data_IF_653891481512
#
_entry.id   IF_653891481512
#
_cell.length_a   1.000
_cell.length_b   1.000
_cell.length_c   1.000
_cell.angle_alpha   90.00
_cell.angle_beta   90.00
_cell.angle_gamma   90.00
#
_symmetry.space_group_name_H-M   'P 1'
#
loop_
_entity.id
_entity.type
_entity.pdbx_description
1 polymer ?
#
# COMPACT_ATOMS: atom_id res chain seq x y z
N UNK A 1 -4.14 -4.92 9.79
CA UNK A 1 -4.33 -4.13 8.31
C UNK A 1 -5.52 -4.61 7.52
N UNK A 2 -5.62 -5.45 6.82
CA UNK A 2 -6.21 -5.97 5.95
C UNK A 2 -8.22 -5.78 7.16
N UNK A 3 -7.74 -5.93 8.01
CA UNK A 3 -9.09 -5.90 9.10
C UNK A 3 -9.50 -4.40 8.89
N UNK A 4 -8.44 -3.19 8.74
CA UNK A 4 -9.22 -1.89 8.83
C UNK A 4 -9.17 -1.16 7.70
N UNK A 5 -8.63 -1.80 6.51
CA UNK A 5 -8.78 -1.28 4.68
C UNK A 5 -10.29 -1.33 4.52
N UNK A 6 -11.32 -2.17 4.72
CA UNK A 6 -12.67 -2.03 3.82
C UNK A 6 -12.86 -0.84 4.98
N UNK A 7 -12.83 -0.49 6.56
CA UNK A 7 -13.68 0.11 7.20
C UNK A 7 -13.00 1.69 6.75
N UNK A 8 -11.71 1.79 5.99
CA UNK A 8 -11.15 3.48 6.31
C UNK A 8 -12.03 3.86 4.75
N UNK A 9 -11.60 2.74 3.79
CA UNK A 9 -11.50 3.74 1.97
C UNK A 9 -12.83 2.62 1.21
N UNK A 10 -12.53 1.71 1.79
CA UNK A 10 -13.42 0.84 0.69
C UNK A 10 -14.62 0.19 1.13
N UNK A 11 -15.32 0.41 2.14
CA UNK A 11 -16.82 0.41 2.87
C UNK A 11 -17.71 1.44 2.61
N UNK A 12 -18.50 0.77 1.36
CA UNK A 12 -20.31 1.15 1.36
C UNK A 12 -20.56 2.11 2.71
N UNK A 13 -20.57 3.29 3.24
CA UNK A 13 -21.20 3.77 4.46
C UNK A 13 -21.76 4.82 3.46
N UNK A 14 -22.98 5.37 4.33
CA UNK A 14 -23.51 6.59 3.32
C UNK A 14 -22.97 7.82 4.13
N UNK A 15 -22.19 7.47 5.27
CA UNK A 15 -21.16 8.45 6.25
C UNK A 15 -20.42 9.44 5.23
N UNK A 16 -20.31 10.69 4.17
CA UNK A 16 -19.71 11.09 3.94
C UNK A 16 -19.11 11.67 2.52
N UNK A 17 -19.42 11.89 1.68
CA UNK A 17 -18.56 12.78 0.76
C UNK A 17 -17.70 13.49 1.12
N UNK A 18 -16.70 13.81 2.25
CA UNK A 18 -16.17 14.51 3.12
C UNK A 18 -14.96 13.52 3.58
N UNK A 19 -15.45 12.58 3.97
CA UNK A 19 -14.75 11.64 4.57
C UNK A 19 -13.47 11.19 2.79
N UNK A 20 -14.42 10.48 2.40
CA UNK A 20 -13.59 10.09 1.13
C UNK A 20 -12.65 11.23 0.47
N UNK A 21 -13.07 12.64 0.55
CA UNK A 21 -12.05 13.49 0.20
C UNK A 21 -10.93 14.22 1.04
N UNK A 22 -11.11 13.47 2.24
CA UNK A 22 -10.01 13.59 3.45
C UNK A 22 -9.38 12.26 3.78
N UNK A 23 -10.17 11.44 3.14
CA UNK A 23 -9.52 9.91 3.53
C UNK A 23 -8.09 9.79 3.49
N UNK A 24 -7.49 10.38 2.62
CA UNK A 24 -5.73 10.60 2.42
C UNK A 24 -5.17 11.13 3.17
N UNK A 25 -5.80 12.47 3.92
CA UNK A 25 -5.68 13.27 5.02
C UNK A 25 -5.56 12.69 6.30
N UNK A 26 -6.54 12.00 6.34
CA UNK A 26 -6.78 10.70 8.02
C UNK A 26 -5.80 9.85 8.09
N UNK A 27 -5.42 9.42 7.21
CA UNK A 27 -4.81 8.16 6.74
C UNK A 27 -3.35 8.79 7.06
N UNK A 28 -2.76 9.82 6.74
CA UNK A 28 -1.87 10.50 7.14
C UNK A 28 -1.71 10.68 8.67
N UNK A 29 -2.58 10.66 9.44
CA UNK A 29 -2.89 11.11 11.04
C UNK A 29 -2.32 10.00 11.31
N UNK A 30 -3.05 9.12 10.88
CA UNK A 30 -3.35 7.51 11.59
C UNK A 30 -1.58 6.45 11.58
N UNK A 31 -1.22 6.90 10.49
CA UNK A 31 0.22 5.98 9.72
C UNK A 31 0.83 6.45 10.95
N UNK A 32 1.08 6.88 11.57
CA UNK A 32 2.40 6.96 12.64
C UNK A 32 2.27 6.32 13.91
N UNK A 33 0.89 5.92 14.35
CA UNK A 33 0.17 5.18 15.54
C UNK A 33 -0.19 4.02 15.12
N UNK A 34 -0.61 3.36 13.67
CA UNK A 34 -0.65 1.65 13.69
C UNK A 34 0.29 0.48 14.09
N UNK A 35 1.43 1.12 14.09
CA UNK A 35 1.86 -0.33 14.93
C UNK A 35 1.90 -0.10 16.12
N UNK A 36 2.25 0.80 16.95
CA UNK A 36 1.54 0.86 18.76
C UNK A 36 0.33 0.14 18.93
N UNK A 37 -1.03 0.57 17.81
CA UNK A 37 -2.34 -0.27 17.93
C UNK A 37 -1.66 -1.58 17.82
N UNK A 38 -1.44 -2.31 16.63
CA UNK A 38 -0.80 -3.69 16.50
C UNK A 38 -0.19 -4.31 17.61
N UNK A 39 0.76 -3.57 18.40
CA UNK A 39 2.11 -3.92 19.07
C UNK A 39 0.75 -4.10 20.83
N UNK A 40 -0.07 -2.90 21.01
CA UNK A 40 -1.07 -3.12 22.17
C UNK A 40 -2.03 -4.50 21.77
N UNK A 41 -2.63 -4.62 20.47
CA UNK A 41 -3.69 -5.55 20.53
C UNK A 41 -3.02 -6.85 20.45
N UNK A 42 -1.47 -7.25 20.35
CA UNK A 42 -0.77 -8.48 20.84
C UNK A 42 -0.61 -8.52 21.68
N UNK A 43 0.06 -7.58 22.89
CA UNK A 43 -0.33 -8.08 24.20
C UNK A 43 -1.41 -8.12 24.98
N UNK A 44 -2.32 -7.57 24.79
CA UNK A 44 -3.74 -7.97 24.85
C UNK A 44 -3.89 -9.57 24.68
N UNK A 45 -4.08 -9.66 23.22
CA UNK A 45 -4.19 -10.77 23.09
C UNK A 45 -2.67 -12.07 23.49
N UNK A 46 -1.59 -11.78 24.01
CA UNK A 46 -0.44 -12.96 25.39
C UNK A 46 -1.52 -12.87 26.19
N UNK A 47 -2.08 -11.45 27.05
CA UNK A 47 -2.80 -11.56 28.10
C UNK A 47 -3.71 -12.44 28.09
N UNK A 48 -5.07 -12.64 27.18
CA UNK A 48 -5.99 -13.26 27.04
C UNK A 48 -5.57 -14.71 26.90
N UNK A 49 -4.39 -15.16 26.54
CA UNK A 49 -4.33 -16.71 25.85
C UNK A 49 -4.46 -16.77 24.53
N UNK A 50 -4.76 -15.85 23.73
CA UNK A 50 -5.01 -15.82 22.24
C UNK A 50 -3.57 -15.77 21.33
N UNK A 51 -2.70 -15.53 21.80
CA UNK A 51 -1.47 -15.12 20.54
C UNK A 51 -0.24 -16.11 22.18
N UNK A 52 0.82 -16.74 21.20
CA UNK A 52 1.89 -17.64 21.94
C UNK A 52 2.73 -16.18 21.50
N UNK A 53 3.64 -16.21 22.79
CA UNK A 53 4.75 -15.42 22.71
C UNK A 53 5.39 -15.23 22.24
N UNK A 54 6.63 -14.59 20.98
CA UNK A 54 7.36 -15.18 20.54
C UNK A 54 8.62 -13.88 20.81
N UNK A 55 10.23 -14.36 20.91
CA UNK A 55 11.57 -13.84 21.10
C UNK A 55 11.40 -12.74 19.93
N UNK A 56 10.79 -12.57 18.45
CA UNK A 56 10.78 -11.83 17.15
C UNK A 56 10.11 -10.29 17.84
N UNK A 57 9.16 -10.27 18.66
CA UNK A 57 8.73 -8.57 19.26
C UNK A 57 9.46 -8.33 20.54
N UNK A 58 10.59 -8.61 20.87
CA UNK A 58 11.31 -7.96 21.59
C UNK A 58 12.46 -7.47 20.70
N UNK A 59 12.83 -7.63 19.79
CA UNK A 59 13.40 -7.06 18.62
C UNK A 59 13.27 -5.46 18.67
N UNK A 60 11.98 -4.98 18.95
CA UNK A 60 11.73 -3.92 18.75
C UNK A 60 11.74 -2.71 19.98
N UNK A 61 12.11 -3.33 20.98
CA UNK A 61 12.32 -3.21 22.19
C UNK A 61 13.77 -3.01 22.44
N UNK A 62 14.53 -3.84 22.16
CA UNK A 62 16.04 -4.18 22.20
C UNK A 62 16.66 -3.07 21.32
N UNK A 63 15.94 -2.21 20.78
CA UNK A 63 16.34 -0.66 20.15
C UNK A 63 16.59 0.04 21.54
N UNK A 64 15.80 0.44 22.64
CA UNK A 64 15.70 1.02 23.75
C UNK A 64 17.11 1.36 24.85
N UNK A 65 17.72 0.16 24.92
CA UNK A 65 18.50 0.18 25.67
C UNK A 65 19.78 0.93 24.68
N UNK A 66 20.07 0.42 23.44
CA UNK A 66 20.88 1.05 22.51
C UNK A 66 20.57 2.86 22.34
N UNK A 67 19.66 3.38 22.27
CA UNK A 67 18.91 4.80 22.55
C UNK A 67 19.43 5.52 23.10
N UNK A 68 18.94 5.00 24.83
CA UNK A 68 19.61 5.46 26.06
C UNK A 68 20.86 5.33 25.92
N UNK A 69 22.01 4.23 25.60
CA UNK A 69 23.49 4.27 25.63
C UNK A 69 23.57 5.64 24.91
N UNK A 70 23.38 5.55 23.45
CA UNK A 70 23.71 6.52 22.65
C UNK A 70 23.43 7.85 22.96
N UNK A 71 22.28 8.52 23.82
CA UNK A 71 21.33 9.56 23.96
C UNK A 71 21.62 9.92 24.86
N UNK A 72 22.61 8.83 26.07
CA UNK A 72 23.05 9.13 27.60
C UNK A 72 21.42 9.97 28.66
N UNK A 73 20.27 9.95 28.10
CA UNK A 73 19.05 9.69 28.95
C UNK A 73 18.04 8.79 28.91
N UNK A 74 17.55 8.64 29.61
CA UNK A 74 16.52 7.63 29.71
C UNK A 74 15.27 7.96 29.01
N UNK A 75 15.00 9.21 28.74
CA UNK A 75 13.76 10.06 28.51
C UNK A 75 13.99 10.05 27.02
N UNK A 76 15.57 10.37 26.92
CA UNK A 76 15.70 10.91 25.54
C UNK A 76 15.68 9.68 24.52
N UNK A 77 15.98 8.61 25.16
CA UNK A 77 16.16 6.79 24.14
C UNK A 77 15.01 6.80 24.11
N UNK A 78 14.10 6.48 24.63
CA UNK A 78 12.52 6.35 24.84
C UNK A 78 11.97 7.35 23.82
N UNK A 79 12.02 8.48 23.87
CA UNK A 79 11.69 9.93 23.34
C UNK A 79 11.98 9.08 21.44
N UNK A 80 12.95 9.16 21.33
CA UNK A 80 14.02 8.41 20.16
C UNK A 80 13.32 7.51 19.32
N UNK A 81 12.78 6.69 20.75
CA UNK A 81 12.77 5.25 20.22
C UNK A 81 11.07 5.44 19.48
N UNK A 82 10.51 5.99 20.24
CA UNK A 82 8.87 6.59 19.56
C UNK A 82 8.83 7.22 18.68
N UNK A 83 9.65 8.01 18.56
CA UNK A 83 9.94 8.75 17.09
C UNK A 83 10.32 7.78 15.56
N UNK A 84 11.35 6.94 16.02
CA UNK A 84 11.70 5.97 15.06
C UNK A 84 10.53 5.27 14.63
N UNK A 85 10.03 4.48 15.81
CA UNK A 85 8.83 3.94 15.51
C UNK A 85 7.54 4.16 14.47
N UNK A 86 6.98 5.42 15.48
CA UNK A 86 5.75 6.56 14.52
C UNK A 86 6.57 6.84 12.84
N UNK A 87 7.78 7.20 12.78
CA UNK A 87 8.21 7.26 11.25
C UNK A 87 8.11 6.06 10.63
N UNK A 88 9.00 5.21 11.29
CA UNK A 88 8.68 3.52 10.25
C UNK A 88 7.49 3.01 10.16
N UNK A 89 6.32 3.13 10.93
CA UNK A 89 4.60 3.22 10.73
C UNK A 89 4.40 4.13 9.40
N UNK A 90 4.88 5.11 9.63
CA UNK A 90 4.20 6.22 8.43
C UNK A 90 4.80 5.90 7.53
N UNK A 91 6.09 5.51 7.16
CA UNK A 91 6.94 5.04 6.04
C UNK A 91 6.08 4.21 5.27
N UNK A 92 5.76 2.78 6.36
CA UNK A 92 5.43 1.47 5.68
C UNK A 92 4.05 1.87 5.17
N UNK A 93 3.43 2.54 5.92
CA UNK A 93 1.67 2.38 5.21
C UNK A 93 1.84 3.28 4.06
N UNK A 94 3.02 5.00 4.35
CA UNK A 94 2.53 5.00 2.63
C UNK A 94 3.37 4.72 1.72
N UNK A 95 4.40 3.88 1.84
CA UNK A 95 5.08 2.66 0.77
C UNK A 95 3.67 1.73 0.02
N UNK A 96 3.12 0.74 1.55
CA UNK A 96 2.34 -0.14 1.04
C UNK A 96 0.93 0.24 0.72
N UNK A 97 0.77 1.50 0.64
CA UNK A 97 -0.76 2.06 0.23
C UNK A 97 -1.55 3.46 -0.02
N UNK A 98 -0.42 4.54 -0.06
CA UNK A 98 -0.42 5.52 -0.98
C UNK A 98 0.29 5.61 -1.78
N UNK A 99 0.94 5.18 -1.87
CA UNK A 99 2.56 5.23 -2.85
C UNK A 99 2.41 3.61 -3.75
N UNK A 100 1.79 2.78 -3.19
CA UNK A 100 1.49 1.31 -3.89
C UNK A 100 1.07 1.44 -5.55
N UNK A 101 1.62 0.87 -5.76
CA UNK A 101 1.08 0.89 -7.31
C UNK A 101 -0.02 0.28 -7.92
N UNK A 102 -1.74 0.49 -6.76
CA UNK A 102 -2.65 -0.94 -7.24
C UNK A 102 -3.50 0.37 -6.78
N UNK A 103 -3.24 1.21 -6.04
CA UNK A 103 -4.81 2.21 -5.56
C UNK A 103 -4.30 3.73 -6.17
N UNK A 104 -4.27 3.50 -7.81
CA UNK A 104 -4.46 4.93 -8.75
C UNK A 104 -6.16 5.10 -9.33
N UNK A 105 -6.26 6.29 -10.00
CA UNK A 105 -7.42 6.13 -10.72
C UNK A 105 -8.16 5.29 -11.75
N UNK A 106 -6.70 5.46 -12.67
CA UNK A 106 -6.37 5.02 -14.27
C UNK A 106 -5.59 3.62 -14.17
N UNK A 107 -5.77 2.70 -12.65
CA UNK A 107 -5.25 1.03 -12.43
C UNK A 107 -6.70 0.83 -12.95
N UNK A 108 -6.79 -0.63 -13.47
CA UNK A 108 -8.10 -1.53 -13.79
C UNK A 108 -8.73 -1.79 -12.02
N UNK A 109 -9.60 -1.78 -11.31
CA UNK A 109 -10.70 -2.36 -10.73
C UNK A 109 -11.28 -3.37 -10.79
N UNK A 110 -11.69 -4.14 -9.89
CA UNK A 110 -13.12 -5.19 -10.27
C UNK A 110 -14.22 -4.05 -10.61
N UNK A 111 -14.86 -4.56 -11.88
CA UNK A 111 -15.77 -3.88 -12.02
C UNK A 111 -15.92 -2.44 -13.42
N UNK A 112 -14.50 -2.30 -13.83
CA UNK A 112 -13.75 -1.64 -14.66
C UNK A 112 -14.29 -2.74 -15.92
N UNK A 113 -14.26 -1.83 -17.01
CA UNK A 113 -14.47 -2.21 -18.40
C UNK A 113 -12.50 -2.74 -18.80
N UNK A 114 -12.00 -3.78 -18.92
CA UNK A 114 -10.84 -4.18 -19.42
C UNK A 114 -10.77 -4.03 -21.06
N UNK A 115 -9.34 -3.89 -21.58
CA UNK A 115 -8.58 -4.07 -22.50
C UNK A 115 -9.20 -5.60 -23.41
N UNK A 116 -8.53 -6.62 -22.34
CA UNK A 116 -8.70 -7.91 -23.17
C UNK A 116 -8.96 -8.64 -21.72
N UNK A 117 -9.16 -10.44 -21.84
CA UNK A 117 -9.14 -11.74 -21.02
C UNK A 117 -7.87 -11.86 -20.95
N UNK A 118 -7.02 -11.29 -21.45
CA UNK A 118 -6.23 -12.09 -20.94
C UNK A 118 -5.21 -11.90 -19.56
N UNK A 119 -5.09 -12.94 -19.21
CA UNK A 119 -4.67 -12.16 -17.54
C UNK A 119 -3.17 -11.63 -17.41
N UNK A 120 -1.97 -11.78 -18.24
CA UNK A 120 -1.08 -10.87 -18.08
C UNK A 120 -1.02 -9.32 -18.79
N UNK A 121 -2.32 -9.53 -19.50
CA UNK A 121 -2.84 -7.96 -19.90
C UNK A 121 -3.68 -7.49 -18.46
N UNK A 122 -4.47 -8.11 -17.78
CA UNK A 122 -5.53 -8.03 -17.03
C UNK A 122 -4.01 -7.29 -15.49
N UNK A 123 -2.88 -8.62 -15.24
CA UNK A 123 -2.12 -8.22 -14.37
C UNK A 123 -1.27 -6.44 -14.63
N UNK A 124 -0.85 -6.46 -16.01
CA UNK A 124 -0.63 -5.29 -16.19
C UNK A 124 -1.14 -3.91 -15.79
N UNK A 125 -2.58 -4.46 -16.31
CA UNK A 125 -3.46 -2.98 -15.98
C UNK A 125 -3.87 -3.02 -14.56
N UNK A 126 -3.69 -3.79 -13.88
CA UNK A 126 -3.73 -3.61 -12.20
C UNK A 126 -3.12 -3.20 -11.59
N UNK A 127 -1.42 -3.05 -12.03
CA UNK A 127 -0.59 -3.01 -11.67
C UNK A 127 0.08 -1.74 -12.33
N UNK A 128 1.24 -0.95 -11.69
CA UNK A 128 2.00 0.03 -12.41
C UNK A 128 3.72 -0.06 -11.39
N UNK A 129 4.09 0.08 -12.02
CA UNK A 129 5.96 0.23 -11.81
C UNK A 129 6.33 1.98 -11.31
N UNK A 130 7.16 1.74 -10.27
CA UNK A 130 7.56 2.89 -9.82
C UNK A 130 8.87 3.30 -10.60
N UNK A 131 8.53 4.92 -11.18
CA UNK A 131 9.60 5.30 -11.95
C UNK A 131 11.38 5.39 -11.57
N UNK A 132 11.17 6.01 -10.16
CA UNK A 132 12.09 6.28 -9.43
C UNK A 132 12.66 5.20 -9.29
N UNK A 133 12.09 3.91 -8.40
CA UNK A 133 12.93 2.72 -7.93
C UNK A 133 12.97 1.53 -9.39
N UNK A 134 12.87 1.82 -10.49
CA UNK A 134 13.55 1.14 -11.80
C UNK A 134 14.91 1.01 -11.58
N UNK A 135 15.30 -0.40 -11.75
CA UNK A 135 16.67 -0.54 -11.93
C UNK A 135 17.48 -0.12 -9.99
N UNK A 136 16.96 -0.29 -9.36
CA UNK A 136 17.41 0.61 -7.88
C UNK A 136 17.34 -0.62 -6.72
N UNK A 137 18.57 -0.93 -6.15
CA UNK A 137 17.92 -2.12 -5.20
C UNK A 137 17.45 -1.83 -4.52
N UNK A 138 16.72 -0.61 -4.17
CA UNK A 138 15.60 -0.51 -3.68
C UNK A 138 14.65 -0.95 -3.70
N UNK A 139 14.20 -0.93 -5.32
CA UNK A 139 13.28 -1.48 -6.30
C UNK A 139 12.25 -2.81 -4.93
N UNK A 140 12.72 -3.45 -4.47
CA UNK A 140 12.11 -4.56 -3.61
C UNK A 140 11.36 -3.64 -2.15
N UNK A 141 12.15 -2.92 -2.06
CA UNK A 141 11.36 -1.96 -0.70
C UNK A 141 10.08 -0.96 -0.89
N UNK A 142 10.32 -0.59 -2.58
CA UNK A 142 9.41 0.60 -2.61
C UNK A 142 8.76 -0.07 -3.66
N UNK A 143 8.30 -0.99 -4.10
CA UNK A 143 7.80 -1.75 -4.82
C UNK A 143 7.76 -1.27 -6.50
N UNK A 144 9.14 -1.00 -7.06
CA UNK A 144 9.53 -0.92 -7.84
C UNK A 144 9.48 -1.34 -9.43
N UNK A 145 9.36 -2.77 -9.51
CA UNK A 145 9.08 -4.13 -10.73
C UNK A 145 7.82 -4.47 -10.44
N UNK A 146 7.20 -3.62 -9.65
CA UNK A 146 5.96 -4.29 -9.46
C UNK A 146 4.91 -5.05 -10.36
N UNK A 147 5.01 -4.70 -11.89
CA UNK A 147 4.25 -5.42 -12.89
C UNK A 147 4.56 -6.89 -12.94
N UNK A 148 5.79 -7.11 -12.99
CA UNK A 148 6.94 -8.33 -13.06
C UNK A 148 6.74 -8.74 -12.12
N UNK A 149 6.77 -8.39 -11.24
CA UNK A 149 6.28 -9.43 -9.44
C UNK A 149 4.85 -10.08 -9.66
N UNK A 150 4.01 -9.11 -10.26
CA UNK A 150 2.73 -9.86 -10.37
C UNK A 150 2.80 -10.89 -10.98
N UNK A 151 3.57 -10.61 -12.40
CA UNK A 151 3.68 -12.05 -13.61
C UNK A 151 4.19 -12.78 -13.18
N UNK A 152 5.35 -12.47 -12.45
CA UNK A 152 6.45 -13.75 -12.14
C UNK A 152 6.85 -13.73 -10.54
N UNK A 153 5.68 -13.87 -9.57
CA UNK A 153 5.84 -14.06 -8.40
C UNK A 153 6.76 -14.84 -7.66
N UNK A 154 7.10 -15.78 -7.86
CA UNK A 154 8.50 -16.66 -8.01
C UNK A 154 9.83 -16.51 -7.57
N UNK A 155 9.87 -15.44 -9.07
CA UNK A 155 11.00 -14.93 -9.49
C UNK A 155 11.95 -13.90 -8.16
N UNK A 156 12.99 -13.93 -7.60
CA UNK A 156 13.61 -13.01 -7.02
C UNK A 156 13.85 -11.20 -7.46
N UNK A 157 13.37 -10.48 -6.44
CA UNK A 157 13.46 -9.14 -7.13
C UNK A 157 14.73 -8.42 -7.56
N UNK A 158 15.81 -9.42 -7.61
CA UNK A 158 16.95 -9.16 -7.90
C UNK A 158 17.49 -9.27 -9.32
N UNK A 159 16.18 -10.54 -9.88
CA UNK A 159 16.46 -10.95 -11.17
C UNK A 159 15.25 -10.50 -12.07
N UNK A 160 14.27 -9.23 -11.42
CA UNK A 160 13.09 -8.87 -12.20
C UNK A 160 13.61 -7.89 -13.67
N UNK A 161 14.67 -7.25 -13.40
CA UNK A 161 15.12 -6.30 -14.39
C UNK A 161 15.31 -6.92 -15.61
N UNK A 162 16.13 -8.39 -15.29
CA UNK A 162 16.58 -9.00 -16.90
C UNK A 162 15.05 -9.28 -17.84
N UNK A 163 14.03 -9.45 -17.10
CA UNK A 163 12.60 -9.94 -17.62
C UNK A 163 11.71 -8.30 -18.72
N UNK A 164 12.74 -7.48 -18.08
CA UNK A 164 11.83 -5.86 -19.11
C UNK A 164 12.19 -6.22 -20.41
N UNK A 165 13.05 -6.33 -20.79
CA UNK A 165 13.05 -6.36 -22.29
C UNK A 165 11.93 -7.26 -22.88
N UNK A 166 11.72 -8.33 -22.68
CA UNK A 166 10.75 -9.42 -22.97
C UNK A 166 9.79 -9.13 -22.66
N UNK A 167 9.17 -8.58 -21.65
CA UNK A 167 8.26 -7.38 -21.17
C UNK A 167 7.58 -6.84 -22.29
N UNK A 168 8.29 -5.79 -22.63
CA UNK A 168 8.38 -4.70 -23.77
C UNK A 168 7.86 -5.27 -24.57
N UNK A 169 8.64 -6.26 -25.36
CA UNK A 169 8.12 -6.59 -26.73
C UNK A 169 6.95 -7.50 -26.58
N UNK A 170 6.45 -8.02 -25.54
CA UNK A 170 5.60 -8.63 -25.47
C UNK A 170 4.32 -7.43 -25.07
N UNK A 171 4.47 -6.30 -24.23
CA UNK A 171 3.29 -5.93 -24.35
C UNK A 171 3.04 -4.50 -25.88
N UNK A 172 4.53 -4.77 -26.91
CA UNK A 172 4.48 -4.12 -28.28
C UNK A 172 3.83 -4.85 -28.76
N UNK A 173 3.63 -6.72 -28.65
CA UNK A 173 3.15 -7.47 -29.55
C UNK A 173 1.46 -7.72 -29.15
N UNK A 174 0.99 -7.20 -28.03
CA UNK A 174 -0.02 -6.74 -27.89
C UNK A 174 -0.67 -5.36 -27.89
N UNK A 175 0.12 -4.70 -28.78
CA UNK A 175 -0.26 -2.94 -29.08
C UNK A 175 -0.46 -2.03 -28.01
N UNK A 176 0.21 -2.31 -26.68
CA UNK A 176 0.19 -1.34 -25.49
C UNK A 176 1.06 -0.86 -25.09
N UNK A 177 1.10 0.05 -25.16
CA UNK A 177 2.10 1.24 -24.92
C UNK A 177 3.15 1.22 -23.49
N UNK A 178 4.16 0.90 -23.63
CA UNK A 178 4.84 1.14 -22.15
C UNK A 178 4.89 1.89 -21.48
N UNK A 179 4.64 2.94 -21.64
CA UNK A 179 4.54 4.16 -20.88
C UNK A 179 3.59 4.11 -20.10
N UNK A 180 2.52 3.52 -19.91
CA UNK A 180 1.40 3.44 -18.93
C UNK A 180 1.44 2.62 -18.16
N UNK A 181 2.94 1.71 -17.96
CA UNK A 181 3.14 1.00 -16.72
C UNK A 181 3.74 1.68 -15.55
N UNK A 182 4.31 3.54 -16.08
CA UNK A 182 4.89 3.53 -14.97
C UNK A 182 4.35 4.71 -14.48
N UNK A 183 4.49 4.92 -13.06
CA UNK A 183 4.13 6.23 -12.63
C UNK A 183 5.25 6.58 -11.81
N UNK A 184 5.51 7.56 -11.48
CA UNK A 184 6.74 8.76 -10.21
C UNK A 184 5.34 8.57 -9.07
N UNK A 185 6.47 8.79 -8.13
CA UNK A 185 5.38 9.50 -6.38
C UNK A 185 4.25 10.02 -6.79
N UNK A 186 4.39 11.22 -7.11
CA UNK A 186 3.83 12.23 -7.14
C UNK A 186 2.79 11.55 -8.19
N UNK A 187 2.19 11.09 -9.15
CA UNK A 187 1.44 10.76 -9.98
C UNK A 187 0.48 9.34 -8.95
N UNK A 188 1.22 8.81 -8.10
CA UNK A 188 0.72 7.53 -7.43
C UNK A 188 0.05 8.07 -6.41
N UNK A 189 0.62 9.75 -5.98
CA UNK A 189 -0.50 10.23 -4.38
C UNK A 189 -1.38 10.46 -5.12
N UNK A 190 -1.27 11.35 -6.38
CA UNK A 190 -2.32 12.03 -6.57
C UNK A 190 -3.40 11.19 -7.18
N UNK A 191 -3.16 9.84 -7.83
CA UNK A 191 -4.28 9.22 -8.02
C UNK A 191 -4.70 8.26 -7.26
N UNK A 192 -3.67 7.90 -6.41
CA UNK A 192 -4.80 7.70 -4.83
C UNK A 192 -6.00 8.46 -4.03
N UNK A 193 -5.51 9.75 -4.74
CA UNK A 193 -6.46 10.45 -3.79
C UNK A 193 -7.79 10.77 -4.83
N UNK A 194 -7.53 10.56 -6.07
CA UNK A 194 -8.65 10.35 -6.89
C UNK A 194 -9.03 9.38 -6.71
N UNK A 195 -8.27 8.05 -6.54
CA UNK A 195 -8.91 6.69 -6.56
C UNK A 195 -10.10 6.47 -5.51
N UNK A 196 -10.17 7.30 -4.11
CA UNK A 196 -10.75 6.97 -3.15
C UNK A 196 -12.21 8.17 -3.49
N UNK A 197 -12.04 9.17 -4.23
CA UNK A 197 -13.16 10.13 -4.78
C UNK A 197 -13.86 8.97 -5.93
N UNK A 198 -13.16 8.36 -6.34
CA UNK A 198 -13.87 7.51 -7.59
C UNK A 198 -14.67 6.43 -7.24
N UNK A 199 -14.09 5.42 -6.02
CA UNK A 199 -14.93 4.66 -5.54
C UNK A 199 -16.27 5.25 -4.71
N UNK A 200 -16.10 6.32 -4.18
CA UNK A 200 -17.42 6.82 -3.29
C UNK A 200 -18.25 7.09 -4.82
N UNK A 201 -17.89 8.10 -6.08
CA UNK A 201 -19.06 8.02 -7.36
C UNK A 201 -19.43 6.68 -7.60
N UNK A 202 -18.81 5.33 -7.97
CA UNK A 202 -19.14 4.38 -8.25
C UNK A 202 -20.14 3.74 -7.26
N UNK A 203 -19.83 3.82 -6.30
CA UNK A 203 -20.54 3.40 -4.96
C UNK A 203 -22.56 3.91 -4.94
N UNK A 204 -22.11 5.27 -5.10
CA UNK A 204 -23.56 5.94 -4.90
C UNK A 204 -24.55 5.64 -6.06
N UNK A 205 -23.58 5.49 -6.95
CA UNK A 205 -24.25 5.16 -8.60
C UNK A 205 -25.20 3.39 -8.20
N UNK A 206 -24.29 2.86 -7.79
CA UNK A 206 -24.88 1.43 -7.64
C UNK A 206 -26.01 1.34 -6.59
N UNK A 207 -25.89 2.44 -5.37
CA UNK A 207 -26.84 2.29 -4.86
C UNK A 207 -28.46 2.71 -5.50
N UNK A 208 -28.19 4.08 -6.13
CA UNK A 208 -29.19 4.66 -7.31
C UNK A 208 -30.17 3.60 -8.21
N UNK A 209 -29.17 3.12 -9.03
CA UNK A 209 -29.27 2.01 -9.38
C UNK A 209 -30.08 0.83 -9.23
N UNK A 210 -30.21 0.31 -7.75
CA UNK A 210 -30.60 -0.57 -6.89
C UNK A 210 -31.75 -0.49 -6.79
N UNK A 211 -31.93 1.01 -6.36
CA UNK A 211 -33.25 1.63 -5.28
C UNK A 211 -34.10 2.14 -6.79
N UNK A 212 -34.17 2.18 -7.66
CA UNK A 212 -35.06 1.55 -9.47
C UNK A 212 -35.49 0.48 -9.66
N UNK A 213 -34.75 -0.42 -9.16
CA UNK A 213 -35.38 -1.58 -9.46
C UNK A 213 -36.29 -2.67 -8.49
N UNK A 214 -36.02 -1.90 -7.55
CA UNK A 214 -37.46 -2.09 -6.70
C UNK A 214 -38.65 -0.92 -6.00
#
# INVERSE_FOLDING_TARGET
MAALEPYLIFTPSVLRYYVHHFASVYIQLLAGILMYIEQAKYFIRLCMGLATFKLTHLIVYAEIPVLVYLSGSVSAGVWLWAVIQATASWVFINLSFVITTHHHDEIWHQGDTTISGDFGLLQAEATRDRLECVHSPFAMYMFGDHVLHHLFPCVDHGYLEVLYPVLLQTLEEFGVEATLLRYSMWESVKGFARQTVREYEHHISTIARRSKVE
#
